data_IF_365305174461
#
_entry.id   IF_365305174461
#
_cell.length_a   1.000
_cell.length_b   1.000
_cell.length_c   1.000
_cell.angle_alpha   90.00
_cell.angle_beta   90.00
_cell.angle_gamma   90.00
#
_symmetry.space_group_name_H-M   'P 1'
#
loop_
_entity.id
_entity.type
_entity.pdbx_description
1 polymer ?
#
# COMPACT_ATOMS: atom_id res chain seq x y z
N UNK A 1 -5.08 -10.72 14.78
CA UNK A 1 -3.97 -11.34 13.68
C UNK A 1 -5.27 -12.79 13.33
N UNK A 2 -4.71 -12.46 11.87
CA UNK A 2 -6.00 -13.58 11.43
C UNK A 2 -5.48 -14.87 11.32
N UNK A 3 -6.14 -15.83 12.38
CA UNK A 3 -5.75 -17.30 12.57
C UNK A 3 -5.22 -17.92 11.69
N UNK A 4 -4.10 -18.29 11.33
CA UNK A 4 -3.77 -19.34 9.85
C UNK A 4 -3.66 -20.63 10.31
N UNK A 5 -5.01 -20.99 10.19
CA UNK A 5 -4.78 -22.34 9.40
C UNK A 5 -5.80 -23.56 10.41
N UNK A 6 -6.78 -24.12 10.16
CA UNK A 6 -7.58 -25.36 10.68
C UNK A 6 -6.93 -26.14 9.69
N UNK A 7 -5.67 -26.92 10.54
CA UNK A 7 -4.92 -27.93 9.86
C UNK A 7 -6.24 -28.91 9.73
N UNK A 8 -6.13 -29.55 8.90
CA UNK A 8 -7.12 -30.72 8.44
C UNK A 8 -5.65 -31.83 8.49
N UNK A 9 -5.31 -32.50 9.88
CA UNK A 9 -4.44 -33.57 9.66
C UNK A 9 -4.08 -34.53 8.39
N UNK A 10 -3.34 -34.43 7.41
CA UNK A 10 -3.09 -35.61 6.47
C UNK A 10 -2.38 -36.19 6.90
N UNK A 11 -2.55 -37.40 6.56
CA UNK A 11 -1.60 -38.86 6.87
C UNK A 11 0.04 -38.74 6.01
N UNK A 12 -0.27 -38.22 5.00
CA UNK A 12 0.60 -38.07 4.41
C UNK A 12 0.72 -37.06 2.92
N UNK A 13 2.27 -36.52 2.97
CA UNK A 13 2.49 -35.52 1.84
C UNK A 13 2.19 -35.52 0.40
N UNK A 14 1.07 -36.90 0.49
CA UNK A 14 0.69 -37.65 -1.02
C UNK A 14 -0.75 -37.12 -1.26
N UNK A 15 -0.99 -36.72 -0.05
CA UNK A 15 -2.70 -36.27 0.04
C UNK A 15 -3.13 -35.61 -1.75
N UNK A 16 -3.47 -36.09 -2.32
CA UNK A 16 -4.26 -35.06 -3.85
C UNK A 16 -5.07 -33.89 -3.37
N UNK A 17 -5.60 -34.04 -2.02
CA UNK A 17 -6.54 -32.78 -1.42
C UNK A 17 -5.78 -31.78 -1.00
N UNK A 18 -4.31 -32.46 -0.32
CA UNK A 18 -3.50 -31.06 0.21
C UNK A 18 -3.09 -30.50 -0.59
N UNK A 19 -2.38 -31.06 -1.90
CA UNK A 19 -1.49 -31.26 -2.58
C UNK A 19 -2.20 -29.79 -3.67
N UNK A 20 -3.46 -29.86 -4.27
CA UNK A 20 -4.76 -29.14 -4.64
C UNK A 20 -4.50 -27.88 -4.08
N UNK A 21 -5.04 -28.00 -2.30
CA UNK A 21 -5.07 -26.95 -1.41
C UNK A 21 -4.09 -26.22 -1.06
N UNK A 22 -3.20 -26.46 -1.95
CA UNK A 22 -1.98 -26.01 -1.81
C UNK A 22 -1.55 -24.76 -2.78
N UNK A 23 -2.30 -25.19 -3.81
CA UNK A 23 -1.65 -24.28 -5.12
C UNK A 23 -1.77 -22.45 -4.85
N UNK A 24 -0.45 -22.07 -4.50
CA UNK A 24 -0.55 -20.80 -4.37
C UNK A 24 -0.21 -20.33 -2.93
N UNK A 25 -0.15 -21.30 -2.27
CA UNK A 25 0.58 -21.22 -1.01
C UNK A 25 1.81 -21.17 -0.49
N UNK A 26 2.43 -19.56 -0.55
CA UNK A 26 3.79 -19.15 -0.27
C UNK A 26 4.42 -18.77 -1.81
N UNK A 27 3.65 -18.72 -2.53
CA UNK A 27 4.01 -18.14 -3.61
C UNK A 27 4.64 -16.61 -3.45
N UNK A 28 5.06 -16.17 -3.11
CA UNK A 28 5.64 -14.17 -2.96
C UNK A 28 6.07 -13.84 -3.77
N UNK A 29 5.72 -12.41 -4.08
CA UNK A 29 5.53 -12.05 -5.19
C UNK A 29 6.79 -11.61 -5.28
N UNK A 30 8.07 -12.28 -5.11
CA UNK A 30 9.69 -11.78 -5.35
C UNK A 30 10.14 -12.08 -6.99
N UNK A 31 10.21 -11.45 -7.16
CA UNK A 31 10.76 -11.48 -9.22
C UNK A 31 9.33 -11.51 -10.01
N UNK A 32 8.13 -10.89 -9.54
CA UNK A 32 6.81 -11.13 -10.50
C UNK A 32 6.46 -9.55 -10.56
N UNK A 33 6.09 -9.14 -12.07
CA UNK A 33 5.68 -7.95 -12.04
C UNK A 33 3.76 -7.80 -11.44
N UNK A 34 3.85 -7.12 -10.69
CA UNK A 34 2.57 -7.16 -9.53
C UNK A 34 2.13 -5.40 -10.01
N UNK A 35 0.96 -5.26 -9.78
CA UNK A 35 0.44 -3.77 -10.05
C UNK A 35 0.16 -3.37 -8.44
N UNK A 36 0.88 -2.06 -8.41
CA UNK A 36 0.61 -1.37 -7.15
C UNK A 36 0.00 -1.39 -6.23
N UNK A 37 -0.01 -1.95 -5.07
CA UNK A 37 -1.13 -1.46 -4.19
C UNK A 37 -2.26 -0.67 -3.97
N UNK A 38 -1.75 0.63 -4.19
CA UNK A 38 -2.84 1.81 -4.25
C UNK A 38 -3.17 2.07 -6.05
N UNK A 39 -2.69 1.56 -6.88
CA UNK A 39 -3.34 1.93 -8.24
C UNK A 39 -4.45 2.51 -8.38
N UNK A 40 -5.63 1.19 -8.00
CA UNK A 40 -7.04 1.58 -8.33
C UNK A 40 -7.46 3.05 -7.78
N UNK A 41 -6.99 3.03 -6.30
CA UNK A 41 -6.93 4.21 -5.37
C UNK A 41 -6.46 5.69 -6.43
N UNK A 42 -5.26 5.49 -6.81
CA UNK A 42 -5.07 6.72 -7.94
C UNK A 42 -5.89 6.41 -8.49
N UNK A 43 -6.26 5.58 -9.35
CA UNK A 43 -7.15 6.20 -10.59
C UNK A 43 -8.56 6.55 -10.00
N UNK A 44 -8.78 6.09 -9.33
CA UNK A 44 -10.59 6.53 -8.67
C UNK A 44 -10.73 7.85 -8.22
N UNK A 45 -9.12 8.14 -7.12
CA UNK A 45 -8.85 9.45 -6.78
C UNK A 45 -9.30 9.36 -5.51
N UNK A 46 -9.49 8.20 -4.62
CA UNK A 46 -9.27 7.71 -3.41
C UNK A 46 -7.99 7.76 -2.55
N UNK A 47 -6.89 7.94 -3.07
CA UNK A 47 -5.39 7.96 -2.97
C UNK A 47 -5.53 8.98 -1.84
N UNK A 48 -5.57 9.57 -0.86
CA UNK A 48 -5.50 10.55 0.25
C UNK A 48 -4.06 10.75 0.29
N UNK A 49 -3.67 11.86 0.03
CA UNK A 49 -2.03 12.45 -0.10
C UNK A 49 -2.20 13.54 1.00
N UNK A 50 -1.06 14.66 1.30
CA UNK A 50 -0.92 15.49 2.22
C UNK A 50 -2.19 16.08 2.24
N UNK A 51 -2.28 16.90 0.68
CA UNK A 51 -3.69 17.98 0.89
C UNK A 51 -4.77 17.85 0.78
N UNK A 52 -5.26 16.07 0.37
CA UNK A 52 -6.53 16.01 0.41
C UNK A 52 -6.88 15.89 1.74
N UNK A 53 -6.41 15.82 3.10
CA UNK A 53 -6.81 16.07 4.55
C UNK A 53 -7.34 17.12 4.78
N UNK A 54 -9.12 16.46 5.53
CA UNK A 54 -9.56 17.92 5.28
C UNK A 54 -8.72 18.96 6.61
N UNK A 55 -9.33 20.17 6.41
CA UNK A 55 -8.59 21.19 7.63
C UNK A 55 -8.80 21.22 8.82
N UNK A 56 -8.54 21.42 9.33
CA UNK A 56 -8.74 21.46 10.95
C UNK A 56 -9.18 22.96 11.33
N UNK A 57 -9.91 22.94 12.30
CA UNK A 57 -10.23 24.01 13.21
C UNK A 57 -9.25 24.97 13.58
N UNK A 58 -9.18 25.90 13.02
CA UNK A 58 -8.00 27.07 13.48
C UNK A 58 -6.55 26.80 12.82
N UNK A 59 -6.85 25.96 11.54
CA UNK A 59 -5.78 26.07 10.50
C UNK A 59 -5.33 27.08 10.13
N UNK A 60 -4.12 27.41 10.21
CA UNK A 60 -3.29 28.58 9.12
C UNK A 60 -2.65 28.13 7.87
N UNK A 61 -2.76 28.97 7.08
CA UNK A 61 -1.72 28.98 5.71
C UNK A 61 -0.86 30.09 5.50
N UNK A 62 0.31 29.30 5.23
CA UNK A 62 1.59 30.03 4.91
C UNK A 62 1.79 30.36 3.89
N UNK A 63 2.44 31.13 3.02
CA UNK A 63 3.17 31.54 1.87
C UNK A 63 4.75 32.49 2.33
N UNK A 64 5.42 31.63 1.59
CA UNK A 64 7.00 32.17 1.70
C UNK A 64 7.12 33.37 0.25
N UNK A 65 7.46 34.25 0.61
CA UNK A 65 7.69 35.96 0.31
C UNK A 65 9.05 35.93 -0.74
N UNK A 66 9.13 35.25 -1.90
CA UNK A 66 10.14 35.01 -2.79
C UNK A 66 11.08 36.58 -2.88
N UNK A 67 12.67 36.14 -3.12
CA UNK A 67 13.35 37.37 -3.99
C UNK A 67 13.14 37.99 -5.15
N UNK A 68 12.95 38.71 -5.99
CA UNK A 68 13.00 38.56 -7.53
C UNK A 68 14.24 39.18 -7.79
N UNK A 69 14.99 38.95 -6.95
CA UNK A 69 16.35 39.50 -7.31
C UNK A 69 17.56 38.28 -7.10
N UNK A 70 18.39 37.89 -8.13
CA UNK A 70 19.19 36.99 -8.09
C UNK A 70 20.69 37.44 -6.79
N UNK A 71 20.74 38.40 -6.81
CA UNK A 71 21.64 38.98 -5.97
C UNK A 71 21.25 40.75 -5.14
N UNK A 72 20.70 40.37 -4.18
CA UNK A 72 20.68 42.14 -3.31
C UNK A 72 21.00 42.05 -1.84
N UNK A 73 21.17 43.24 -1.20
CA UNK A 73 21.11 43.42 0.19
C UNK A 73 19.72 43.50 0.11
N UNK A 74 19.08 43.01 1.53
CA UNK A 74 18.01 42.89 2.24
C UNK A 74 18.09 44.56 2.83
#
# INVERSE_FOLDING_TARGET
MRTLIDIKKASSNTDKNVVEGQIGVGLGGVGTHKKHESADKQVAGEAIYVDDRPSLRGELHAYVGQSTMAHANI
#
